data_IF_791132978725
#
_entry.id   IF_791132978725
#
_cell.length_a   1.000
_cell.length_b   1.000
_cell.length_c   1.000
_cell.angle_alpha   90.00
_cell.angle_beta   90.00
_cell.angle_gamma   90.00
#
_symmetry.space_group_name_H-M   'P 1'
#
loop_
_entity.id
_entity.type
_entity.pdbx_description
1 polymer ?
#
# COMPACT_ATOMS: atom_id res chain seq x y z
N UNK A 1 26.68 -15.90 -1.32
CA UNK A 1 25.39 -15.31 -2.48
C UNK A 1 24.93 -14.26 -2.17
N UNK A 2 24.38 -13.86 -3.50
CA UNK A 2 23.79 -11.97 -2.93
C UNK A 2 23.19 -12.06 -2.22
N UNK A 3 22.71 -11.00 -1.23
CA UNK A 3 21.03 -10.66 -1.06
C UNK A 3 19.87 -11.08 -2.03
N UNK A 4 19.97 -11.12 -2.57
CA UNK A 4 19.32 -10.27 -4.13
C UNK A 4 18.91 -11.98 -4.59
N UNK A 5 20.16 -12.89 -4.51
CA UNK A 5 19.59 -14.20 -5.29
C UNK A 5 18.82 -14.93 -3.82
N UNK A 6 19.51 -14.50 -2.65
CA UNK A 6 18.35 -15.51 -1.39
C UNK A 6 17.39 -14.03 -1.33
N UNK A 7 16.87 -13.04 -1.80
CA UNK A 7 15.53 -12.15 -1.61
C UNK A 7 14.64 -13.30 -3.10
N UNK A 8 15.15 -13.56 -3.98
CA UNK A 8 14.73 -14.21 -5.15
C UNK A 8 14.36 -15.56 -4.85
N UNK A 9 15.10 -16.28 -4.43
CA UNK A 9 14.88 -17.72 -3.80
C UNK A 9 13.43 -17.52 -3.06
N UNK A 10 13.49 -16.80 -2.05
CA UNK A 10 12.21 -16.86 -0.90
C UNK A 10 11.22 -16.18 -1.48
N UNK A 11 11.10 -14.98 -2.48
CA UNK A 11 10.07 -14.88 -3.23
C UNK A 11 9.71 -15.90 -4.26
N UNK A 12 10.02 -16.52 -5.07
CA UNK A 12 9.88 -17.81 -5.89
C UNK A 12 9.29 -18.74 -5.41
N UNK A 13 9.67 -18.96 -3.69
CA UNK A 13 9.31 -20.59 -2.77
C UNK A 13 7.89 -20.21 -2.56
N UNK A 14 8.03 -18.67 -2.05
CA UNK A 14 6.19 -18.07 -1.89
C UNK A 14 5.63 -17.81 -2.84
N UNK A 15 5.97 -17.83 -4.05
CA UNK A 15 5.03 -18.17 -4.81
C UNK A 15 4.49 -18.91 -5.32
N UNK A 16 5.41 -20.08 -5.37
CA UNK A 16 5.02 -21.77 -5.56
C UNK A 16 4.05 -21.81 -4.25
N UNK A 17 4.65 -21.76 -3.45
CA UNK A 17 3.31 -22.05 -1.98
C UNK A 17 2.12 -21.66 -2.62
N UNK A 18 1.80 -19.87 -2.46
CA UNK A 18 0.85 -19.68 -2.49
C UNK A 18 -0.16 -19.61 -4.15
N UNK A 19 0.71 -20.11 -4.94
CA UNK A 19 0.29 -20.09 -6.56
C UNK A 19 0.16 -18.97 -7.09
N UNK A 20 0.85 -17.89 -6.89
CA UNK A 20 0.55 -16.43 -7.27
C UNK A 20 1.86 -15.95 -8.18
N UNK A 21 1.94 -15.48 -9.08
CA UNK A 21 3.22 -14.68 -9.93
C UNK A 21 3.94 -14.06 -8.74
N UNK A 22 5.45 -14.85 -9.15
CA UNK A 22 6.64 -13.72 -8.20
C UNK A 22 6.54 -12.50 -8.30
N UNK A 23 6.56 -12.18 -9.13
CA UNK A 23 6.81 -10.20 -9.33
C UNK A 23 5.75 -10.16 -8.48
N UNK A 24 4.43 -10.68 -8.07
CA UNK A 24 3.65 -10.16 -6.72
C UNK A 24 3.92 -9.51 -6.37
N UNK A 25 4.27 -11.17 -5.57
CA UNK A 25 5.02 -11.44 -4.24
C UNK A 25 6.44 -10.57 -4.08
N UNK A 26 7.26 -10.48 -5.15
CA UNK A 26 8.19 -8.88 -4.70
C UNK A 26 7.73 -7.73 -4.65
N UNK A 27 6.12 -7.08 -5.33
CA UNK A 27 5.73 -5.80 -5.40
C UNK A 27 5.09 -5.74 -3.78
N UNK A 28 4.52 -6.92 -3.20
CA UNK A 28 3.71 -7.09 -1.98
C UNK A 28 5.03 -7.17 -1.07
N UNK A 29 5.90 -7.54 -1.10
CA UNK A 29 7.29 -7.32 -0.07
C UNK A 29 7.77 -5.69 -0.11
N UNK A 30 7.77 -5.24 -1.01
CA UNK A 30 8.38 -4.01 -1.51
C UNK A 30 7.28 -3.38 -0.68
N UNK A 31 5.94 -3.46 -1.06
CA UNK A 31 4.71 -2.28 -0.05
C UNK A 31 4.84 -2.57 0.95
N UNK A 32 4.81 -3.79 1.30
CA UNK A 32 4.95 -4.13 3.10
C UNK A 32 5.80 -2.88 3.64
N UNK A 33 7.24 -3.11 3.15
CA UNK A 33 8.70 -2.22 3.12
C UNK A 33 8.10 -0.90 3.36
N UNK A 34 7.15 -0.18 2.66
CA UNK A 34 6.60 1.28 2.73
C UNK A 34 5.54 1.06 3.94
N UNK A 35 4.67 -0.19 3.91
CA UNK A 35 3.64 0.17 4.97
C UNK A 35 4.30 0.39 6.48
N UNK A 36 5.59 -0.19 6.91
CA UNK A 36 5.96 -0.48 7.68
C UNK A 36 7.02 1.39 7.68
N UNK A 37 7.36 1.54 7.29
CA UNK A 37 7.68 2.91 7.54
C UNK A 37 6.87 4.15 7.22
N UNK A 38 5.25 4.31 7.13
CA UNK A 38 4.20 4.45 7.20
C UNK A 38 4.03 4.29 8.72
N UNK A 39 3.92 3.27 9.46
CA UNK A 39 3.38 2.99 10.21
C UNK A 39 4.48 3.43 11.89
N UNK A 40 5.57 3.58 11.25
CA UNK A 40 6.55 4.28 12.18
C UNK A 40 6.86 5.86 11.84
N UNK A 41 6.13 6.84 10.95
CA UNK A 41 6.45 7.84 10.18
C UNK A 41 5.61 9.11 11.48
N UNK A 42 6.05 10.05 11.51
CA UNK A 42 5.31 11.24 11.81
C UNK A 42 3.70 11.27 10.95
N UNK A 43 3.59 10.56 9.88
CA UNK A 43 2.76 10.80 8.95
C UNK A 43 1.17 9.32 9.82
N UNK A 44 1.95 8.44 10.29
CA UNK A 44 1.16 7.63 10.78
C UNK A 44 -0.45 7.48 11.24
N UNK A 45 -0.88 8.57 11.74
CA UNK A 45 -2.55 9.06 12.48
C UNK A 45 -2.92 9.30 11.21
N UNK A 46 -2.21 9.77 10.01
CA UNK A 46 -2.79 10.75 8.68
C UNK A 46 -3.34 9.85 7.89
N UNK A 47 -2.63 8.76 7.71
CA UNK A 47 -2.35 7.66 6.44
C UNK A 47 -3.46 6.99 7.09
N UNK A 48 -4.39 6.15 6.42
CA UNK A 48 -5.48 5.75 6.58
C UNK A 48 -5.41 4.35 5.22
N UNK A 49 -5.18 3.06 5.31
CA UNK A 49 -4.66 2.09 4.81
C UNK A 49 -6.45 2.23 3.61
N UNK A 50 -6.70 1.43 2.33
CA UNK A 50 -7.74 1.14 1.90
C UNK A 50 -7.53 0.22 1.29
N UNK A 51 -8.66 -0.46 0.42
CA UNK A 51 -8.34 -0.99 -1.14
C UNK A 51 -7.86 -2.34 -0.69
N UNK A 52 -7.18 -2.94 -2.07
CA UNK A 52 -7.13 -4.70 -2.17
C UNK A 52 -5.86 -5.01 -1.29
N UNK A 53 -5.08 -4.11 -1.01
CA UNK A 53 -4.22 -4.65 0.12
C UNK A 53 -4.25 -4.83 1.50
N UNK A 54 -5.61 -3.92 1.95
CA UNK A 54 -5.97 -4.42 3.06
C UNK A 54 -6.69 -5.64 3.03
N UNK A 55 -7.91 -5.72 1.93
CA UNK A 55 -8.69 -6.62 1.87
C UNK A 55 -8.05 -8.08 1.43
N UNK A 56 -6.46 -8.14 0.95
CA UNK A 56 -5.53 -9.03 0.74
C UNK A 56 -5.14 -9.44 2.31
N UNK A 57 -4.92 -8.65 2.93
CA UNK A 57 -4.08 -9.39 4.29
C UNK A 57 -5.37 -9.45 5.45
N UNK A 58 -6.51 -9.44 5.45
CA UNK A 58 -7.88 -10.05 6.03
C UNK A 58 -8.06 -11.28 5.68
N UNK A 59 -8.55 -11.67 4.00
CA UNK A 59 -8.43 -13.04 3.51
C UNK A 59 -7.57 -13.96 3.14
N UNK A 60 -6.35 -13.18 3.14
CA UNK A 60 -5.09 -13.77 2.71
C UNK A 60 -4.67 -14.08 1.00
N UNK A 61 -3.55 -14.09 1.08
CA UNK A 61 -3.01 -13.90 -0.05
C UNK A 61 -3.66 -14.82 -1.51
N UNK A 62 -4.01 -15.92 -1.05
CA UNK A 62 -4.46 -16.68 -1.92
C UNK A 62 -5.62 -16.09 -2.64
N UNK A 63 -6.17 -14.87 -2.67
CA UNK A 63 -7.47 -14.42 -2.70
C UNK A 63 -6.90 -12.76 -3.49
N UNK A 64 -6.39 -12.69 -4.58
CA UNK A 64 -6.41 -11.37 -5.95
C UNK A 64 -4.89 -11.07 -5.32
N UNK A 65 -3.78 -10.71 -5.92
CA UNK A 65 -2.86 -10.10 -5.80
C UNK A 65 -3.03 -8.52 -6.08
N UNK A 66 -3.33 -7.87 -5.04
CA UNK A 66 -3.57 -6.38 -5.67
C UNK A 66 -1.81 -5.76 -5.72
N UNK A 67 -1.79 -5.27 -7.25
CA UNK A 67 -0.25 -4.63 -6.75
C UNK A 67 0.20 -2.78 -6.66
N UNK A 68 -1.46 -2.54 -6.18
CA UNK A 68 -1.01 -1.30 -6.15
C UNK A 68 -1.44 -1.26 -4.01
N UNK A 69 -1.16 -0.20 -3.30
CA UNK A 69 -1.54 0.57 -2.01
C UNK A 69 -2.43 1.58 -1.96
N UNK A 70 -3.88 1.69 -2.12
CA UNK A 70 -4.93 2.49 -1.71
C UNK A 70 -4.66 3.08 -0.27
N UNK A 71 -4.54 4.38 0.23
CA UNK A 71 -5.18 5.25 1.23
C UNK A 71 -5.36 6.51 0.69
N UNK A 72 -6.34 6.74 2.36
CA UNK A 72 -6.76 8.11 2.33
C UNK A 72 -5.71 9.05 3.49
N UNK A 73 -5.83 10.07 3.33
CA UNK A 73 -5.28 11.17 4.17
C UNK A 73 -6.25 12.03 4.81
N UNK A 74 -6.09 11.92 5.82
CA UNK A 74 -6.90 12.71 6.90
C UNK A 74 -5.96 14.12 7.55
N UNK A 75 -6.57 15.18 7.91
CA UNK A 75 -6.20 16.13 8.71
C UNK A 75 -4.83 16.80 8.28
N UNK A 76 -4.50 16.32 7.40
CA UNK A 76 -3.31 17.08 6.40
C UNK A 76 -3.49 17.72 5.19
N UNK A 77 -2.78 18.56 4.94
CA UNK A 77 -2.99 19.60 3.49
C UNK A 77 -3.25 18.45 2.19
N UNK A 78 -3.84 18.70 1.61
CA UNK A 78 -4.03 17.80 -0.21
C UNK A 78 -3.55 18.76 -1.01
N UNK A 79 -2.81 18.59 -1.26
CA UNK A 79 -1.73 18.91 -2.80
C UNK A 79 -0.59 18.45 -3.03
N UNK A 80 -0.39 18.02 -4.52
CA UNK A 80 0.95 17.38 -5.16
C UNK A 80 2.38 17.68 -4.33
N UNK A 81 2.47 19.01 -4.26
CA UNK A 81 3.39 19.47 -3.38
C UNK A 81 3.80 18.52 -2.10
N UNK A 82 2.38 18.61 -1.05
CA UNK A 82 2.42 17.93 0.03
C UNK A 82 2.55 17.09 0.40
N UNK A 83 1.59 16.30 -0.76
CA UNK A 83 1.82 14.47 -0.82
C UNK A 83 3.64 14.01 -1.16
N UNK A 84 3.94 14.78 -2.12
CA UNK A 84 5.43 14.51 -2.82
C UNK A 84 6.29 14.68 -1.42
N UNK A 85 6.29 15.39 -0.68
CA UNK A 85 6.68 15.58 0.55
C UNK A 85 6.68 15.11 1.79
N UNK A 86 4.79 14.63 1.96
CA UNK A 86 4.94 13.57 2.98
C UNK A 86 5.15 12.04 2.48
N UNK A 87 5.36 11.57 1.30
CA UNK A 87 5.93 9.97 1.07
C UNK A 87 7.19 9.86 0.63
N UNK A 88 7.69 11.36 0.27
CA UNK A 88 9.51 11.46 0.73
C UNK A 88 9.95 11.48 1.71
N UNK A 89 9.12 12.32 2.87
CA UNK A 89 10.11 12.01 4.58
C UNK A 89 9.68 10.63 4.95
N UNK A 90 8.05 9.85 4.23
CA UNK A 90 8.29 8.32 4.41
C UNK A 90 8.93 7.62 4.27
N UNK A 91 9.75 7.29 2.72
CA UNK A 91 10.14 6.67 2.14
C UNK A 91 11.78 6.95 2.85
N UNK A 92 12.03 7.95 3.13
CA UNK A 92 13.77 8.74 3.45
C UNK A 92 13.77 7.87 4.75
N UNK A 93 12.49 6.80 5.84
CA UNK A 93 12.89 6.10 6.85
C UNK A 93 13.86 4.88 7.07
N UNK A 94 14.62 5.00 7.43
CA UNK A 94 15.65 4.07 7.63
C UNK A 94 15.07 2.52 8.40
N UNK A 95 15.03 1.50 7.91
CA UNK A 95 14.39 0.27 8.60
C UNK A 95 15.50 -0.67 9.11
N UNK A 96 16.83 -0.91 8.24
CA UNK A 96 17.77 -1.84 8.19
C UNK A 96 17.48 -3.00 7.25
N UNK A 97 16.53 -2.35 6.29
CA UNK A 97 15.85 -3.49 5.84
C UNK A 97 16.80 -3.80 3.79
N UNK A 98 17.51 -3.02 3.78
CA UNK A 98 18.21 -2.84 2.53
C UNK A 98 17.52 -2.54 1.89
N UNK A 99 16.13 -2.26 1.65
CA UNK A 99 15.43 -1.24 1.05
C UNK A 99 15.33 0.17 0.89
N UNK A 100 15.80 0.78 -0.62
CA UNK A 100 15.72 1.36 -1.03
C UNK A 100 14.14 2.59 -1.52
N UNK A 101 13.55 3.26 -0.83
CA UNK A 101 12.34 3.82 -1.53
C UNK A 101 12.79 5.23 -2.05
N UNK A 102 12.19 5.34 -2.81
CA UNK A 102 12.28 7.03 -3.98
C UNK A 102 11.11 7.17 -4.76
N UNK A 103 10.76 8.14 -3.84
CA UNK A 103 9.18 8.88 -5.40
C UNK A 103 10.01 9.35 -6.66
N UNK A 104 9.30 8.81 -7.69
CA UNK A 104 9.58 9.13 -8.85
C UNK A 104 8.63 10.73 -9.40
N UNK A 105 7.31 10.46 -9.73
CA UNK A 105 6.83 11.45 -10.06
C UNK A 105 5.47 10.81 -8.93
N UNK A 106 4.52 12.22 -9.22
CA UNK A 106 2.77 12.01 -8.75
C UNK A 106 2.33 12.55 -9.55
N UNK A 107 0.83 12.16 -9.79
CA UNK A 107 0.15 12.63 -10.78
C UNK A 107 -0.88 12.77 -9.91
N UNK A 108 -2.06 13.80 -10.64
CA UNK A 108 -3.36 13.66 -10.18
C UNK A 108 -4.15 12.14 -10.74
N UNK A 109 -4.84 11.88 -10.24
CA UNK A 109 -6.11 10.84 -10.37
C UNK A 109 -7.33 11.83 -10.79
N UNK A 110 -7.49 11.76 -12.14
CA UNK A 110 -9.37 11.93 -12.34
C UNK A 110 -10.06 10.79 -11.59
N UNK A 111 -10.27 11.20 -10.44
CA UNK A 111 -12.10 10.43 -9.69
C UNK A 111 -12.69 11.41 -9.78
N UNK A 112 -14.06 10.52 -9.89
CA UNK A 112 -15.50 11.11 -9.86
C UNK A 112 -15.76 11.70 -7.94
N UNK A 113 -14.96 12.11 -7.51
CA UNK A 113 -15.26 12.10 -6.07
C UNK A 113 -14.57 13.99 -6.16
N UNK A 114 -15.50 14.13 -5.42
CA UNK A 114 -15.07 15.54 -4.75
C UNK A 114 -13.69 16.37 -4.55
N UNK A 115 -12.92 15.77 -4.07
CA UNK A 115 -12.23 16.31 -3.62
C UNK A 115 -10.25 15.63 -4.49
N UNK A 116 -11.42 14.78 -5.55
CA UNK A 116 -9.71 13.95 -6.28
C UNK A 116 -8.95 13.18 -5.42
N UNK A 117 -7.78 12.52 -6.67
CA UNK A 117 -6.61 12.16 -5.57
C UNK A 117 -5.14 12.29 -6.10
N UNK A 118 -4.07 11.68 -5.88
CA UNK A 118 -2.99 11.72 -6.67
C UNK A 118 -2.33 9.88 -6.24
N UNK A 119 -1.96 9.80 -7.33
CA UNK A 119 -1.09 8.55 -8.11
C UNK A 119 0.67 8.96 -7.27
N UNK A 120 0.86 8.26 -6.85
CA UNK A 120 2.44 8.46 -5.92
C UNK A 120 3.24 7.43 -6.81
N UNK A 121 4.30 7.25 -7.83
CA UNK A 121 5.21 6.36 -8.45
C UNK A 121 6.36 6.16 -7.20
N UNK A 122 6.59 5.41 -6.84
CA UNK A 122 7.61 5.04 -6.20
C UNK A 122 8.28 4.25 -6.63
N UNK A 123 9.64 4.15 -6.78
CA UNK A 123 10.54 2.95 -7.36
C UNK A 123 11.23 2.23 -5.64
N UNK A 124 11.28 1.03 -5.50
CA UNK A 124 11.65 0.09 -4.79
C UNK A 124 12.95 -0.25 -4.94
N UNK A 125 14.08 -0.18 -4.45
CA UNK A 125 15.67 -0.91 -5.17
C UNK A 125 16.14 -1.89 -3.75
N UNK A 126 16.14 -3.24 -3.94
CA UNK A 126 16.97 -3.89 -2.90
C UNK A 126 18.65 -4.55 -3.98
N UNK A 127 19.48 -4.17 -3.32
CA UNK A 127 20.63 -4.43 -4.58
C UNK A 127 20.71 -3.93 -6.10
N UNK A 128 20.40 -4.81 -6.94
CA UNK A 128 20.42 -4.98 -8.09
C UNK A 128 18.74 -5.04 -9.05
N UNK A 129 17.63 -5.11 -8.00
CA UNK A 129 16.41 -5.68 -8.18
C UNK A 129 15.69 -4.18 -8.25
N UNK A 130 15.11 -3.54 -8.81
CA UNK A 130 14.04 -2.36 -8.96
C UNK A 130 12.75 -2.94 -9.06
N UNK A 131 11.77 -2.49 -8.48
CA UNK A 131 10.23 -2.65 -8.00
C UNK A 131 9.48 -1.41 -8.45
N UNK A 132 9.17 -0.73 -9.38
CA UNK A 132 8.41 0.22 -9.33
C UNK A 132 6.77 -0.54 -8.30
N UNK A 133 6.22 0.98 -7.76
CA UNK A 133 5.10 0.80 -6.78
C UNK A 133 4.59 1.80 -7.32
N UNK A 134 3.05 1.61 -7.31
CA UNK A 134 1.97 2.50 -7.29
C UNK A 134 1.06 2.75 -6.07
N UNK A 135 1.15 3.55 -5.62
CA UNK A 135 0.26 4.57 -4.41
C UNK A 135 -0.95 5.76 -4.84
N UNK A 136 -2.24 4.95 -4.48
CA UNK A 136 -3.35 5.62 -4.87
C UNK A 136 -3.74 6.02 -3.27
N UNK A 137 -3.53 7.90 -3.46
CA UNK A 137 -3.63 8.57 -2.08
C UNK A 137 -4.98 9.03 -2.53
N UNK A 138 -5.79 9.44 -1.62
CA UNK A 138 -7.12 10.18 -1.96
C UNK A 138 -7.32 11.13 -0.70
N UNK A 139 -8.35 11.74 -0.07
CA UNK A 139 -8.46 12.30 0.53
C UNK A 139 -10.49 12.63 0.95
N UNK A 140 -11.06 12.95 1.98
CA UNK A 140 -12.33 13.38 1.90
C UNK A 140 -13.47 12.54 2.23
N UNK A 141 -12.84 11.06 2.45
CA UNK A 141 -13.58 9.85 2.30
C UNK A 141 -14.36 9.98 3.72
N UNK A 142 -15.66 9.59 3.86
CA UNK A 142 -16.20 9.29 5.13
C UNK A 142 -16.23 7.98 5.32
N UNK A 143 -16.11 7.53 6.23
CA UNK A 143 -15.72 6.36 7.18
C UNK A 143 -16.61 6.13 8.52
N UNK A 144 -17.54 5.31 8.53
CA UNK A 144 -18.60 5.02 8.69
C UNK A 144 -18.57 3.84 9.66
N UNK A 145 -18.25 3.60 11.04
CA UNK A 145 -18.29 4.26 12.14
C UNK A 145 -17.06 5.39 12.07
N UNK A 146 -15.77 4.66 12.02
CA UNK A 146 -14.57 5.62 11.91
C UNK A 146 -13.59 4.43 11.65
N UNK A 147 -12.44 4.77 10.88
CA UNK A 147 -10.91 4.17 10.61
C UNK A 147 -11.24 3.34 12.32
N UNK A 148 -10.24 2.22 11.66
CA UNK A 148 -9.90 0.96 12.97
C UNK A 148 -8.37 1.02 12.82
N UNK A 149 -7.55 0.67 13.99
CA UNK A 149 -6.51 0.47 13.82
C UNK A 149 -6.55 -1.15 13.79
N UNK A 150 -5.39 -1.15 12.65
CA UNK A 150 -5.42 -2.72 12.18
C UNK A 150 -4.14 -3.30 12.31
N UNK A 151 -3.86 -4.55 12.30
CA UNK A 151 -2.77 -4.97 12.57
C UNK A 151 -2.69 -5.81 11.65
N UNK A 152 -1.53 -5.58 10.57
CA UNK A 152 -1.16 -6.04 9.67
C UNK A 152 0.17 -7.24 9.39
N UNK A 153 -0.09 -8.82 9.62
CA UNK A 153 0.45 -9.54 9.50
C UNK A 153 1.49 -9.67 8.30
N UNK A 154 2.86 -9.28 8.51
CA UNK A 154 3.40 -9.36 7.67
C UNK A 154 3.44 -11.00 6.95
N UNK A 155 3.60 -11.10 5.32
CA UNK A 155 3.35 -12.61 4.70
C UNK A 155 4.71 -12.83 4.65
N UNK A 156 6.03 -11.80 4.56
CA UNK A 156 7.06 -12.64 4.61
C UNK A 156 8.30 -12.65 5.73
N UNK A 157 7.62 -11.72 7.12
CA UNK A 157 8.43 -12.05 8.02
C UNK A 157 7.49 -12.02 9.26
N UNK A 158 7.80 -12.50 10.45
CA UNK A 158 7.20 -12.62 11.79
C UNK A 158 7.10 -11.60 12.52
N UNK A 159 6.01 -10.69 11.93
CA UNK A 159 6.10 -8.97 12.44
C UNK A 159 5.18 -8.48 11.78
N UNK A 160 4.20 -8.02 12.82
CA UNK A 160 3.04 -7.03 12.94
C UNK A 160 3.50 -5.70 12.71
N UNK A 161 2.49 -4.84 11.78
CA UNK A 161 3.13 -3.34 11.48
C UNK A 161 1.19 -2.71 11.44
N UNK A 162 1.42 -1.94 12.94
CA UNK A 162 0.07 -1.20 13.21
C UNK A 162 -0.29 -0.14 12.58
N UNK A 163 -1.24 -0.05 11.44
CA UNK A 163 -1.56 0.69 11.05
C UNK A 163 -3.04 1.52 10.91
N UNK A 164 -3.46 2.62 10.65
CA UNK A 164 -5.36 2.84 10.27
C UNK A 164 -5.21 2.35 9.19
N UNK A 165 -6.52 1.50 9.52
CA UNK A 165 -7.11 0.96 7.92
C UNK A 165 -8.85 1.42 7.90
N UNK A 166 -8.93 1.23 6.78
CA UNK A 166 -10.64 1.59 6.68
C UNK A 166 -11.09 -0.21 7.35
N UNK A 167 -12.54 0.34 8.46
CA UNK A 167 -13.18 -0.56 8.58
C UNK A 167 -13.62 -1.95 7.78
N UNK A 168 -14.21 -2.32 7.82
CA UNK A 168 -14.91 -3.72 7.32
C UNK A 168 -16.21 -3.26 6.46
N UNK A 169 -16.84 -2.79 7.11
CA UNK A 169 -18.14 -2.39 6.45
C UNK A 169 -18.03 -1.28 5.39
N UNK A 170 -17.16 -0.09 6.11
CA UNK A 170 -16.73 1.29 4.84
C UNK A 170 -16.49 0.04 3.66
N UNK A 171 -15.02 -0.94 3.54
CA UNK A 171 -14.69 -1.64 2.87
C UNK A 171 -15.69 -2.37 1.90
N UNK A 172 -16.85 -2.78 2.63
CA UNK A 172 -17.73 -3.48 2.03
C UNK A 172 -18.84 -2.95 1.18
N UNK A 173 -18.84 -1.51 1.61
CA UNK A 173 -19.90 -0.57 1.06
C UNK A 173 -19.30 -0.15 -0.32
N UNK A 174 -17.93 0.13 -0.11
CA UNK A 174 -17.62 0.80 -1.22
C UNK A 174 -17.86 -0.35 -2.22
N UNK A 175 -17.08 -1.66 -2.11
CA UNK A 175 -17.10 -2.63 -3.25
C UNK A 175 -18.34 -2.90 -3.87
N UNK A 176 -19.68 -2.93 -2.64
CA UNK A 176 -21.09 -3.08 -3.51
C UNK A 176 -21.28 -1.73 -4.30
N UNK A 177 -20.85 -0.76 -3.74
CA UNK A 177 -21.06 0.51 -4.90
C UNK A 177 -20.49 0.82 -6.13
N UNK A 178 -19.26 -0.08 -5.70
CA UNK A 178 -18.47 -0.44 -7.24
C UNK A 178 -19.09 -0.97 -8.17
N UNK A 179 -19.60 -2.29 -7.90
CA UNK A 179 -20.23 -3.24 -8.34
C UNK A 179 -21.59 -2.77 -9.00
N UNK A 180 -22.18 -2.14 -8.35
CA UNK A 180 -23.89 -1.60 -8.80
C UNK A 180 -23.27 -1.00 -9.83
N UNK A 181 -22.47 0.15 -10.04
CA UNK A 181 -21.85 1.72 -10.70
C UNK A 181 -21.59 0.52 -12.41
N UNK A 182 -20.98 -0.37 -11.92
CA UNK A 182 -20.03 -1.18 -13.01
C UNK A 182 -20.94 -2.08 -13.96
N UNK A 183 -22.35 -2.59 -13.17
CA UNK A 183 -22.62 -3.66 -13.39
C UNK A 183 -24.22 -3.32 -14.07
N UNK A 184 -24.51 -1.83 -13.34
CA UNK A 184 -25.59 -1.59 -13.94
C UNK A 184 -26.06 -0.46 -14.70
N UNK A 185 -25.03 0.46 -15.29
CA UNK A 185 -24.60 1.33 -16.09
C UNK A 185 -23.81 1.35 -17.30
#
# INVERSE_FOLDING_TARGET
>A
MSKAMQLKAKIKNLAFKNHIPAQAVLQNFMLERLLERISISKYKDMVILKGGMLIASMVGINSRTTMDMDATMRGYPFSEETIRKALSDICAIQLDDEVTLTVDHVLPIRSDDEYGGYRVAIIAKFESINTPLKIDITTGDILTPDAVRYVFYSNFENKMIEVWAYNIETILAEKVETILRRSVL
#
